data_IF_075923002452
#
_entry.id   IF_075923002452
#
_cell.length_a   1.000
_cell.length_b   1.000
_cell.length_c   1.000
_cell.angle_alpha   90.00
_cell.angle_beta   90.00
_cell.angle_gamma   90.00
#
_symmetry.space_group_name_H-M   'P 1'
#
loop_
_entity.id
_entity.type
_entity.pdbx_description
1 polymer ?
#
# COMPACT_ATOMS: atom_id res chain seq x y z
N UNK A 1 12.05 -17.50 -26.94
CA UNK A 1 11.25 -15.97 -26.10
C UNK A 1 12.12 -14.76 -26.81
N UNK A 2 13.08 -14.22 -26.65
CA UNK A 2 13.47 -13.16 -27.00
C UNK A 2 13.38 -13.05 -28.27
N UNK A 3 13.15 -13.57 -29.05
CA UNK A 3 12.67 -13.36 -30.44
C UNK A 3 11.09 -12.73 -30.68
N UNK A 4 10.35 -14.03 -30.23
CA UNK A 4 9.02 -13.18 -29.95
C UNK A 4 8.81 -11.85 -29.29
N UNK A 5 9.37 -11.78 -28.27
CA UNK A 5 9.23 -11.03 -27.70
C UNK A 5 9.56 -9.85 -28.17
N UNK A 6 10.86 -9.67 -29.08
CA UNK A 6 11.48 -8.09 -29.15
C UNK A 6 10.45 -8.24 -30.69
N UNK A 7 9.83 -9.10 -31.37
CA UNK A 7 8.85 -8.98 -32.47
C UNK A 7 7.66 -8.13 -31.83
N UNK A 8 7.28 -8.66 -30.75
CA UNK A 8 5.74 -8.00 -29.79
C UNK A 8 6.22 -6.77 -29.41
N UNK A 9 7.17 -6.42 -28.89
CA UNK A 9 7.68 -5.10 -28.75
C UNK A 9 8.08 -3.93 -30.41
N UNK A 10 8.39 -4.53 -31.34
CA UNK A 10 8.11 -3.68 -32.34
C UNK A 10 6.68 -3.35 -32.96
N UNK A 11 5.87 -4.47 -33.08
CA UNK A 11 4.52 -4.61 -32.94
C UNK A 11 3.26 -3.78 -32.32
N UNK A 12 4.01 -3.65 -31.18
CA UNK A 12 3.13 -2.75 -30.09
C UNK A 12 3.60 -1.23 -30.01
N UNK A 13 4.80 -1.33 -30.55
CA UNK A 13 5.71 0.03 -30.15
C UNK A 13 6.15 0.07 -28.46
N UNK A 14 6.00 -1.23 -27.63
CA UNK A 14 6.46 -1.35 -26.35
C UNK A 14 7.90 -1.04 -25.96
N UNK A 15 8.54 -0.50 -25.80
CA UNK A 15 10.26 -0.69 -26.18
C UNK A 15 10.67 -0.98 -24.72
N UNK A 16 10.19 -0.74 -23.62
CA UNK A 16 10.00 -1.58 -21.93
C UNK A 16 9.34 -2.76 -21.54
N UNK A 17 9.44 -3.10 -20.58
CA UNK A 17 8.07 -4.29 -19.76
C UNK A 17 8.58 -3.30 -18.27
N UNK A 18 7.61 -3.07 -18.18
CA UNK A 18 7.67 -1.98 -16.87
C UNK A 18 6.60 -2.54 -15.71
N UNK A 19 6.34 -3.92 -16.28
CA UNK A 19 5.30 -4.69 -14.91
C UNK A 19 5.59 -6.57 -15.44
N UNK A 20 6.22 -6.76 -14.35
CA UNK A 20 6.54 -8.10 -14.07
C UNK A 20 5.54 -9.04 -13.05
N UNK A 21 4.81 -10.23 -13.44
CA UNK A 21 4.07 -10.66 -12.86
C UNK A 21 4.26 -12.63 -12.70
N UNK A 22 4.31 -13.33 -11.52
CA UNK A 22 4.86 -14.00 -11.12
C UNK A 22 3.85 -14.84 -10.01
N UNK A 23 3.08 -16.19 -10.61
CA UNK A 23 1.51 -16.55 -10.16
C UNK A 23 2.27 -18.29 -9.80
N UNK A 24 1.13 -18.89 -10.17
CA UNK A 24 1.10 -20.37 -9.91
C UNK A 24 2.05 -20.99 -10.98
N UNK A 25 2.85 -21.85 -11.31
CA UNK A 25 3.36 -22.27 -11.74
C UNK A 25 4.69 -21.45 -12.85
N UNK A 26 5.02 -20.44 -11.85
CA UNK A 26 6.32 -19.34 -12.32
C UNK A 26 7.62 -20.16 -12.02
N UNK A 27 7.71 -20.84 -10.75
CA UNK A 27 8.62 -21.73 -10.20
C UNK A 27 9.42 -22.54 -11.54
N UNK A 28 8.84 -23.28 -12.16
CA UNK A 28 9.27 -24.41 -13.20
C UNK A 28 10.15 -23.86 -13.98
N UNK A 29 10.60 -22.23 -14.30
CA UNK A 29 11.45 -21.37 -14.96
C UNK A 29 12.39 -20.74 -14.13
N UNK A 30 13.61 -20.80 -14.76
CA UNK A 30 14.64 -20.34 -13.86
C UNK A 30 14.92 -19.05 -14.05
N UNK A 31 14.87 -18.56 -12.95
CA UNK A 31 15.03 -16.89 -12.33
C UNK A 31 15.95 -16.12 -13.25
N UNK A 32 17.13 -16.59 -13.47
CA UNK A 32 18.09 -15.89 -14.32
C UNK A 32 17.62 -15.85 -15.84
N UNK A 33 17.15 -16.84 -16.22
CA UNK A 33 16.79 -17.09 -17.84
C UNK A 33 15.41 -15.62 -17.89
N UNK A 34 14.82 -15.85 -17.38
CA UNK A 34 13.58 -14.70 -16.36
C UNK A 34 14.32 -13.54 -17.14
N UNK A 35 14.78 -13.13 -15.89
CA UNK A 35 15.67 -11.93 -16.18
C UNK A 35 16.07 -11.86 -17.08
N UNK A 36 16.83 -12.52 -17.90
CA UNK A 36 17.90 -12.10 -19.18
C UNK A 36 17.44 -11.83 -20.07
N UNK A 37 15.66 -12.35 -20.07
CA UNK A 37 14.63 -12.56 -21.49
C UNK A 37 13.90 -10.71 -20.89
N UNK A 38 13.44 -10.47 -19.85
CA UNK A 38 13.09 -9.35 -19.49
C UNK A 38 13.31 -8.38 -19.05
N UNK A 39 14.27 -8.60 -18.47
CA UNK A 39 15.43 -7.70 -18.34
C UNK A 39 14.79 -6.92 -16.57
N UNK A 40 15.27 -5.20 -16.70
CA UNK A 40 14.83 -4.94 -15.41
C UNK A 40 12.89 -4.30 -15.41
N UNK A 41 12.37 -4.20 -14.38
CA UNK A 41 11.10 -4.15 -14.80
C UNK A 41 10.69 -2.72 -13.18
N UNK A 42 9.92 -2.02 -13.61
CA UNK A 42 9.90 -0.93 -12.17
C UNK A 42 8.94 -1.60 -11.32
N UNK A 43 7.73 -2.99 -11.80
CA UNK A 43 6.80 -3.05 -10.93
C UNK A 43 7.14 -4.85 -11.29
N UNK A 44 6.77 -5.47 -9.73
CA UNK A 44 7.15 -6.44 -9.79
C UNK A 44 5.84 -6.71 -8.64
N UNK A 45 5.01 -7.95 -9.36
CA UNK A 45 4.24 -8.76 -8.74
C UNK A 45 4.37 -9.98 -8.18
N UNK A 46 4.62 -10.28 -6.69
CA UNK A 46 5.02 -11.58 -6.53
C UNK A 46 3.39 -12.34 -6.01
N UNK A 47 2.88 -13.44 -6.50
CA UNK A 47 1.29 -13.64 -5.88
C UNK A 47 2.11 -15.54 -5.92
N UNK A 48 1.11 -16.22 -5.23
CA UNK A 48 1.06 -17.44 -4.84
C UNK A 48 1.84 -18.27 -6.19
N UNK A 49 3.19 -18.36 -6.13
CA UNK A 49 4.17 -19.30 -6.81
C UNK A 49 4.24 -20.89 -6.74
N UNK A 50 3.58 -21.21 -5.59
CA UNK A 50 3.74 -22.56 -4.56
C UNK A 50 5.38 -22.74 -4.70
N UNK A 51 6.22 -21.65 -4.35
CA UNK A 51 7.53 -22.33 -4.10
C UNK A 51 8.05 -20.84 -3.48
N UNK A 52 8.56 -20.69 -1.61
CA UNK A 52 8.72 -19.36 -1.51
C UNK A 52 10.35 -19.17 -1.45
N UNK A 53 11.28 -20.11 -1.73
CA UNK A 53 12.48 -20.03 -2.34
C UNK A 53 13.01 -19.53 -3.85
N UNK A 54 11.61 -19.36 -4.45
CA UNK A 54 11.55 -18.79 -5.51
C UNK A 54 11.02 -17.62 -5.56
N UNK A 55 10.19 -17.44 -4.79
CA UNK A 55 9.86 -16.05 -4.33
C UNK A 55 10.60 -14.62 -4.07
N UNK A 56 11.67 -15.67 -2.86
CA UNK A 56 12.71 -14.59 -2.46
C UNK A 56 13.82 -14.39 -3.52
N UNK A 57 14.20 -15.57 -4.65
CA UNK A 57 14.52 -15.08 -5.87
C UNK A 57 14.28 -14.37 -6.57
N UNK A 58 13.17 -14.01 -6.70
CA UNK A 58 12.62 -13.00 -7.68
C UNK A 58 13.03 -11.58 -6.35
N UNK A 59 12.74 -11.24 -5.76
CA UNK A 59 12.77 -10.60 -4.82
C UNK A 59 14.67 -10.16 -5.23
N UNK A 60 15.29 -10.67 -4.35
CA UNK A 60 16.70 -10.84 -5.31
C UNK A 60 17.32 -10.33 -6.41
N UNK A 61 16.50 -10.75 -7.59
CA UNK A 61 17.24 -10.96 -8.53
C UNK A 61 16.66 -9.52 -9.85
N UNK A 62 15.58 -9.31 -9.20
CA UNK A 62 14.50 -8.12 -9.60
C UNK A 62 15.20 -6.74 -8.75
N UNK A 63 15.69 -6.53 -8.27
CA UNK A 63 16.40 -5.52 -7.44
C UNK A 63 17.03 -4.49 -7.78
N UNK A 64 17.12 -3.42 -7.99
CA UNK A 64 15.98 -2.54 -7.27
C UNK A 64 14.79 -2.70 -7.99
N UNK A 65 13.08 -1.98 -7.30
CA UNK A 65 12.30 -2.46 -7.87
C UNK A 65 11.62 -1.40 -7.03
N UNK A 66 10.30 -0.30 -8.71
CA UNK A 66 10.42 0.93 -7.30
C UNK A 66 8.74 0.25 -6.91
N UNK A 67 7.96 -0.32 -7.20
CA UNK A 67 7.12 -0.82 -7.13
C UNK A 67 6.50 -2.24 -6.88
N UNK A 68 6.38 -2.57 -5.67
CA UNK A 68 6.33 -3.72 -5.22
C UNK A 68 4.67 -4.65 -5.04
N UNK A 69 4.50 -5.50 -5.52
CA UNK A 69 2.91 -6.19 -5.46
C UNK A 69 3.29 -7.48 -4.15
N UNK A 70 2.61 -7.49 -3.37
CA UNK A 70 3.00 -8.94 -2.33
C UNK A 70 1.76 -9.45 -1.83
N UNK A 71 1.80 -10.77 -1.14
CA UNK A 71 1.22 -11.14 0.22
C UNK A 71 1.72 -11.73 1.19
N UNK A 72 1.12 -11.80 2.47
CA UNK A 72 1.38 -12.20 3.46
C UNK A 72 1.91 -13.95 3.19
N UNK A 73 0.72 -14.32 2.64
CA UNK A 73 1.11 -15.94 2.49
C UNK A 73 1.81 -16.22 1.39
N UNK A 74 2.92 -15.53 0.23
CA UNK A 74 4.06 -15.52 -0.47
C UNK A 74 5.57 -15.88 0.14
N UNK A 75 5.20 -15.78 1.44
CA UNK A 75 6.49 -16.07 2.38
C UNK A 75 6.25 -17.53 3.75
N UNK A 76 7.49 -17.76 4.06
CA UNK A 76 6.82 -18.83 5.10
C UNK A 76 6.13 -18.06 6.18
N UNK A 77 5.29 -18.52 7.16
CA UNK A 77 4.10 -18.63 8.16
C UNK A 77 3.55 -17.20 7.93
N UNK A 78 3.06 -16.82 6.45
CA UNK A 78 2.34 -15.67 6.04
C UNK A 78 3.07 -14.79 6.60
N UNK A 79 4.29 -14.69 6.49
CA UNK A 79 4.72 -13.08 7.09
C UNK A 79 5.63 -12.68 6.17
N UNK A 80 5.72 -11.48 6.06
CA UNK A 80 6.71 -10.52 4.87
C UNK A 80 8.19 -10.31 5.93
N UNK A 81 8.93 -10.86 5.13
CA UNK A 81 10.48 -10.72 6.12
C UNK A 81 10.36 -9.00 6.33
N UNK A 82 11.12 -8.99 7.34
CA UNK A 82 11.16 -7.14 7.80
C UNK A 82 12.66 -6.58 6.64
N UNK A 83 13.36 -7.02 5.95
CA UNK A 83 14.44 -6.73 5.08
C UNK A 83 13.50 -6.12 4.03
N UNK A 84 12.13 -7.29 3.64
CA UNK A 84 11.37 -6.02 2.48
C UNK A 84 11.03 -5.23 2.75
N UNK A 85 10.16 -5.15 4.07
CA UNK A 85 9.37 -3.58 4.48
C UNK A 85 10.20 -2.80 4.90
N UNK A 86 11.50 -3.10 5.32
CA UNK A 86 12.68 -1.58 5.18
C UNK A 86 13.21 -1.11 4.08
N UNK A 87 12.55 -1.63 2.86
CA UNK A 87 13.05 -1.03 1.80
C UNK A 87 11.86 0.39 1.50
N UNK A 88 12.91 1.18 0.23
CA UNK A 88 12.00 2.45 0.39
C UNK A 88 11.40 2.14 -1.01
N UNK A 89 10.43 1.42 -1.37
CA UNK A 89 9.08 1.42 -2.48
C UNK A 89 8.64 2.85 -2.53
N UNK A 90 8.68 3.00 -4.09
CA UNK A 90 7.58 4.09 -4.35
C UNK A 90 6.27 3.78 -4.04
N UNK A 91 5.92 2.62 -4.53
CA UNK A 91 4.02 1.66 -4.05
C UNK A 91 4.92 0.10 -3.49
N UNK A 92 3.50 0.39 -2.39
CA UNK A 92 4.06 -1.08 -1.51
C UNK A 92 2.57 -1.44 -0.96
N UNK A 93 2.32 -2.58 -1.95
CA UNK A 93 1.01 -3.18 -2.16
C UNK A 93 1.13 -4.42 -1.29
N UNK A 94 0.06 -4.79 -0.01
CA UNK A 94 -0.01 -5.54 0.54
C UNK A 94 -0.90 -6.24 0.41
N UNK A 95 -0.99 -7.64 -0.04
CA UNK A 95 -2.41 -8.34 -0.26
C UNK A 95 -3.47 -8.33 -1.55
N UNK A 96 -4.44 -8.83 -1.62
CA UNK A 96 -5.05 -8.69 -2.32
C UNK A 96 -6.49 -10.13 -3.13
N UNK A 97 -7.12 -9.98 -3.30
CA UNK A 97 -8.40 -11.04 -3.29
C UNK A 97 -8.83 -11.18 -1.60
N UNK A 98 -8.97 -12.19 -1.39
CA UNK A 98 -9.55 -12.56 -0.30
C UNK A 98 -9.38 -13.33 1.20
N UNK A 99 -7.64 -13.27 0.90
CA UNK A 99 -7.04 -13.54 2.05
C UNK A 99 -7.32 -12.43 2.81
N UNK A 100 -6.66 -12.74 4.30
CA UNK A 100 -6.38 -12.11 5.11
C UNK A 100 -5.12 -11.15 5.79
N UNK A 101 -4.94 -10.22 5.44
CA UNK A 101 -3.59 -9.92 5.67
C UNK A 101 -2.98 -9.76 7.60
N UNK A 102 -2.17 -10.30 7.60
CA UNK A 102 -1.70 -10.89 8.82
C UNK A 102 -0.47 -9.43 9.28
N UNK A 103 -0.44 -8.51 9.60
CA UNK A 103 0.01 -7.41 10.12
C UNK A 103 0.24 -6.54 11.70
N UNK A 104 1.29 -6.87 12.45
CA UNK A 104 1.55 -5.88 13.68
C UNK A 104 1.85 -4.46 13.61
N UNK A 105 1.48 -3.70 14.32
CA UNK A 105 1.84 -2.41 14.83
C UNK A 105 3.45 -1.98 14.08
N UNK A 106 3.89 -2.54 14.53
CA UNK A 106 5.39 -2.82 14.44
C UNK A 106 5.94 -2.85 13.01
N UNK A 107 5.42 -4.42 12.61
CA UNK A 107 5.79 -4.31 11.13
C UNK A 107 5.49 -3.05 9.91
N UNK A 108 4.45 -2.57 10.74
CA UNK A 108 3.23 -1.46 9.72
C UNK A 108 4.69 -0.31 10.14
N UNK A 109 4.99 0.17 11.01
CA UNK A 109 6.15 1.24 11.59
C UNK A 109 7.53 0.95 10.58
N UNK A 110 7.56 -0.30 10.48
CA UNK A 110 9.10 -0.43 10.06
C UNK A 110 9.09 0.03 8.17
N UNK A 111 7.90 0.34 7.93
CA UNK A 111 7.78 -0.05 6.33
C UNK A 111 8.24 1.58 6.04
N UNK A 112 9.37 1.72 5.34
CA UNK A 112 9.40 3.09 4.80
C UNK A 112 9.84 3.49 3.21
N UNK A 113 7.98 3.06 2.74
CA UNK A 113 7.48 3.35 1.94
C UNK A 113 6.72 4.34 1.28
N UNK A 114 6.81 5.15 0.60
CA UNK A 114 5.73 6.67 -0.08
C UNK A 114 4.55 5.92 0.33
N UNK A 115 4.15 4.93 -0.89
CA UNK A 115 2.93 4.70 -0.83
C UNK A 115 2.62 3.37 -0.55
N UNK A 116 1.73 3.08 0.47
CA UNK A 116 1.29 2.17 1.29
C UNK A 116 0.02 1.83 1.37
N UNK A 117 -0.40 0.69 0.89
CA UNK A 117 -1.16 -0.06 0.35
C UNK A 117 -1.74 -1.49 0.88
N UNK A 118 -2.48 -1.46 1.78
CA UNK A 118 -2.53 -3.08 2.62
C UNK A 118 -4.18 -3.26 2.38
N UNK A 119 -4.07 -4.41 2.02
CA UNK A 119 -5.62 -5.12 1.84
C UNK A 119 -6.25 -5.73 2.87
N UNK A 120 -7.96 -6.03 3.36
CA UNK A 120 -8.20 -6.88 4.45
C UNK A 120 -7.10 -7.11 5.43
N UNK A 121 -6.91 -6.12 6.16
CA UNK A 121 -5.76 -5.84 7.21
C UNK A 121 -7.00 -5.72 8.46
N UNK A 122 -6.85 -6.83 9.10
CA UNK A 122 -7.97 -6.66 10.31
C UNK A 122 -6.92 -5.53 11.84
N UNK A 123 -6.83 -4.32 11.17
CA UNK A 123 -6.20 -3.30 12.34
C UNK A 123 -7.36 -2.63 13.42
N UNK A 124 -7.57 -2.77 14.72
CA UNK A 124 -8.02 -2.24 15.55
C UNK A 124 -7.80 -0.77 15.71
N UNK A 125 -8.51 0.18 15.46
CA UNK A 125 -8.75 1.47 15.86
C UNK A 125 -7.72 2.07 17.04
N UNK A 126 -7.95 1.41 18.20
CA UNK A 126 -6.66 1.75 18.63
C UNK A 126 -5.23 1.29 18.80
N UNK A 127 -4.57 0.68 17.85
CA UNK A 127 -3.86 0.33 16.67
C UNK A 127 -3.62 1.31 16.07
N UNK A 128 -4.08 1.53 15.46
CA UNK A 128 -4.29 2.87 14.40
C UNK A 128 -4.41 3.89 14.73
N UNK A 129 -4.73 4.42 16.24
CA UNK A 129 -4.28 5.93 17.19
C UNK A 129 -3.07 6.18 17.16
N UNK A 130 -2.22 4.28 18.19
CA UNK A 130 -1.04 4.42 18.18
C UNK A 130 0.05 4.50 17.06
N UNK A 131 0.15 4.01 16.04
CA UNK A 131 0.34 4.28 14.68
C UNK A 131 0.51 5.87 14.73
N UNK A 132 -1.02 6.86 14.44
CA UNK A 132 -0.47 7.82 14.29
C UNK A 132 0.18 9.22 15.40
N UNK A 133 -0.03 8.32 16.41
CA UNK A 133 0.40 9.28 17.58
C UNK A 133 2.15 8.25 17.26
N UNK A 134 2.57 7.91 16.95
CA UNK A 134 4.20 7.57 16.72
C UNK A 134 4.55 8.35 15.53
N UNK A 135 3.86 8.46 14.18
CA UNK A 135 3.85 9.65 13.05
C UNK A 135 4.09 10.67 13.36
N UNK A 136 3.08 11.76 14.55
CA UNK A 136 3.11 12.67 14.84
C UNK A 136 4.15 12.64 15.46
N UNK A 137 5.07 12.15 15.90
CA UNK A 137 6.80 11.90 16.94
C UNK A 137 7.54 11.60 15.31
N UNK A 138 7.69 11.41 14.60
CA UNK A 138 7.91 11.62 13.49
C UNK A 138 8.65 10.02 13.03
N UNK A 139 7.66 9.19 13.05
CA UNK A 139 7.77 7.34 12.64
C UNK A 139 7.43 7.49 10.74
N UNK A 140 7.94 6.72 10.40
CA UNK A 140 7.36 6.70 8.68
C UNK A 140 7.67 8.53 7.62
N UNK A 141 8.39 8.82 7.89
CA UNK A 141 9.23 10.13 7.50
C UNK A 141 8.52 10.22 5.83
N UNK A 142 8.47 9.14 4.83
CA UNK A 142 8.15 9.15 3.70
C UNK A 142 6.98 9.24 3.31
N UNK A 143 6.00 8.31 3.97
CA UNK A 143 4.82 8.18 4.26
C UNK A 143 4.04 9.64 3.43
N UNK A 144 3.80 9.37 2.27
CA UNK A 144 2.73 10.25 1.48
C UNK A 144 1.31 9.83 1.19
N UNK A 145 0.99 8.37 1.55
CA UNK A 145 -0.09 7.66 1.35
C UNK A 145 -0.35 6.23 1.84
N UNK A 146 -1.22 6.31 2.98
CA UNK A 146 -1.53 4.80 3.38
C UNK A 146 -3.05 4.30 2.79
N UNK A 147 -3.20 3.31 2.88
CA UNK A 147 -4.60 2.81 2.91
C UNK A 147 -4.58 1.76 3.43
N UNK A 148 -5.89 1.64 4.47
CA UNK A 148 -6.23 0.13 4.87
C UNK A 148 -7.56 -0.47 4.75
N UNK A 149 -7.52 -1.57 3.97
CA UNK A 149 -9.06 -1.82 3.63
C UNK A 149 -9.24 -2.87 4.75
N UNK A 150 -10.27 -2.97 4.40
CA UNK A 150 -10.67 -4.06 5.82
C UNK A 150 -11.32 -5.62 5.17
N UNK A 151 -11.83 -6.53 5.80
CA UNK A 151 -12.32 -7.67 4.77
C UNK A 151 -13.80 -7.50 4.96
N UNK A 152 -14.43 -7.72 4.18
CA UNK A 152 -16.16 -7.89 4.17
C UNK A 152 -16.70 -8.76 4.95
N UNK A 153 -16.85 -8.18 6.41
CA UNK A 153 -17.72 -9.53 6.83
C UNK A 153 -19.25 -8.79 6.73
N UNK A 154 -20.23 -9.96 6.47
CA UNK A 154 -21.46 -10.03 6.58
C UNK A 154 -22.22 -9.28 7.46
N UNK A 155 -21.55 -8.92 8.37
CA UNK A 155 -22.33 -8.22 9.66
C UNK A 155 -22.31 -6.12 9.36
N UNK A 156 -21.22 -5.93 8.59
CA UNK A 156 -20.93 -4.55 8.67
C UNK A 156 -22.24 -3.59 7.84
N UNK A 157 -23.12 -4.01 7.20
CA UNK A 157 -24.15 -2.87 7.55
C UNK A 157 -24.79 -3.21 8.44
N UNK A 158 -25.15 -3.57 9.32
CA UNK A 158 -26.15 -3.64 10.23
C UNK A 158 -25.68 -2.88 11.32
N UNK A 159 -24.42 -2.26 11.55
CA UNK A 159 -24.32 -1.28 12.83
C UNK A 159 -23.17 -0.27 12.37
N UNK A 160 -23.45 0.13 10.63
CA UNK A 160 -22.25 1.29 10.57
C UNK A 160 -22.29 2.14 11.30
N UNK A 161 -22.96 3.54 11.11
CA UNK A 161 -23.08 4.23 12.44
C UNK A 161 -22.54 4.47 13.38
N UNK A 162 -23.00 3.82 14.49
CA UNK A 162 -22.28 3.48 15.48
C UNK A 162 -20.73 2.74 15.56
N UNK A 163 -20.17 1.74 14.86
CA UNK A 163 -19.28 1.56 14.72
C UNK A 163 -18.15 2.69 14.08
N UNK A 164 -18.50 3.55 13.16
CA UNK A 164 -18.00 4.82 12.60
C UNK A 164 -17.78 5.78 13.41
N UNK A 165 -18.41 5.84 14.35
CA UNK A 165 -18.73 6.88 15.80
C UNK A 165 -17.76 6.38 16.60
N UNK A 166 -17.20 5.06 16.73
CA UNK A 166 -16.89 4.20 17.98
C UNK A 166 -15.22 4.38 17.12
N UNK A 167 -15.02 3.78 16.05
CA UNK A 167 -14.08 4.10 15.53
C UNK A 167 -13.30 5.43 15.54
N UNK A 168 -14.34 6.64 15.64
CA UNK A 168 -13.71 7.55 15.02
C UNK A 168 -13.08 8.04 16.57
N UNK A 169 -13.95 8.60 17.29
CA UNK A 169 -13.61 8.66 18.93
C UNK A 169 -12.06 7.71 19.08
N UNK A 170 -12.22 6.57 19.35
CA UNK A 170 -10.85 5.69 18.86
C UNK A 170 -9.56 6.18 18.41
N UNK A 171 -9.96 6.28 17.14
CA UNK A 171 -8.65 7.15 16.87
C UNK A 171 -8.17 8.13 17.17
N UNK A 172 -9.17 9.66 16.89
CA UNK A 172 -9.05 10.60 17.50
C UNK A 172 -9.05 10.94 18.82
N UNK A 173 -9.09 9.70 19.82
CA UNK A 173 -8.24 10.07 21.01
C UNK A 173 -6.91 10.38 21.78
N UNK A 174 -7.17 11.74 21.94
CA UNK A 174 -6.12 12.36 22.73
C UNK A 174 -5.31 12.93 21.24
N UNK A 175 -6.01 13.17 20.02
CA UNK A 175 -4.93 13.56 19.11
C UNK A 175 -5.60 15.03 18.82
N UNK A 176 -4.93 16.15 19.00
CA UNK A 176 -5.31 17.44 18.13
C UNK A 176 -5.87 17.36 17.23
N UNK A 177 -7.22 17.23 16.43
CA UNK A 177 -7.46 17.30 15.05
C UNK A 177 -8.82 18.80 14.97
N UNK A 178 -8.56 18.86 13.69
CA UNK A 178 -9.85 19.44 12.72
C UNK A 178 -10.60 18.56 12.00
N UNK A 179 -12.19 18.68 12.12
CA UNK A 179 -12.53 17.67 11.66
C UNK A 179 -13.48 18.94 10.32
N UNK A 180 -13.13 18.18 8.54
CA UNK A 180 -13.74 18.75 7.85
C UNK A 180 -14.74 18.19 7.26
N UNK A 181 -15.80 19.15 6.78
CA UNK A 181 -17.18 18.78 6.28
C UNK A 181 -16.75 18.43 5.24
N UNK A 182 -17.78 17.16 4.81
CA UNK A 182 -17.96 16.37 3.62
C UNK A 182 -18.52 17.04 2.44
N UNK A 183 -19.01 18.07 2.19
CA UNK A 183 -19.15 18.87 1.33
C UNK A 183 -17.44 19.83 0.98
N UNK A 184 -16.69 20.22 1.55
CA UNK A 184 -15.20 20.03 0.81
C UNK A 184 -14.56 19.52 0.24
N UNK A 185 -14.23 19.62 -0.97
CA UNK A 185 -13.55 19.09 -1.89
C UNK A 185 -11.63 19.16 -1.99
N UNK A 186 -10.93 18.43 -2.06
CA UNK A 186 -9.42 18.56 -1.90
C UNK A 186 -9.15 17.30 -3.01
N UNK A 187 -7.54 17.89 -3.70
CA UNK A 187 -7.13 17.36 -4.23
C UNK A 187 -6.16 16.44 -4.13
N UNK A 188 -5.64 15.60 -3.77
CA UNK A 188 -4.17 15.27 -3.09
C UNK A 188 -3.56 14.10 -5.01
N UNK A 189 -2.26 14.81 -5.03
CA UNK A 189 -1.36 13.92 -5.78
C UNK A 189 -0.96 13.12 -5.40
N UNK A 190 -1.30 11.92 -5.45
CA UNK A 190 -0.61 10.78 -5.00
C UNK A 190 1.07 10.44 -5.72
N UNK A 191 2.17 10.29 -5.19
CA UNK A 191 3.09 9.59 -5.27
C UNK A 191 3.37 8.72 -6.53
N UNK A 192 3.87 9.14 -7.77
CA UNK A 192 4.03 7.97 -8.73
C UNK A 192 2.86 7.21 -9.38
N UNK A 193 1.86 8.15 -9.35
CA UNK A 193 0.80 7.89 -10.20
C UNK A 193 0.08 9.29 -10.48
N UNK A 194 -0.56 8.94 -11.83
CA UNK A 194 -0.73 9.63 -12.68
C UNK A 194 -2.46 10.59 -12.24
N UNK A 195 -3.46 10.07 -11.19
CA UNK A 195 -4.49 10.61 -11.22
C UNK A 195 -4.60 10.78 -9.64
N UNK A 196 -5.82 11.84 -9.50
CA UNK A 196 -5.56 13.02 -8.66
C UNK A 196 -6.28 11.85 -7.58
N UNK A 197 -6.05 11.77 -6.21
CA UNK A 197 -6.88 11.18 -5.03
C UNK A 197 -7.76 12.41 -4.61
N UNK A 198 -9.80 12.13 -5.04
CA UNK A 198 -10.28 13.14 -4.66
C UNK A 198 -11.38 12.66 -3.19
N UNK A 199 -9.88 13.49 -1.93
CA UNK A 199 -11.08 13.61 -1.10
C UNK A 199 -12.53 14.46 -0.99
N UNK A 200 -13.28 13.73 0.67
CA UNK A 200 -14.47 15.10 0.58
C UNK A 200 -14.85 14.86 2.41
N UNK A 201 -14.07 15.95 2.78
CA UNK A 201 -13.50 16.25 4.53
C UNK A 201 -12.91 15.71 4.69
N UNK A 202 -12.53 14.78 5.66
CA UNK A 202 -11.81 14.60 6.50
C UNK A 202 -11.30 14.66 7.75
N UNK A 203 -10.05 14.63 8.38
CA UNK A 203 -9.41 14.83 9.81
C UNK A 203 -8.32 15.20 9.74
N UNK A 204 -8.11 16.31 9.49
CA UNK A 204 -6.86 16.98 9.63
C UNK A 204 -6.04 16.97 11.05
N UNK A 205 -4.89 16.46 10.78
CA UNK A 205 -4.17 16.11 11.99
C UNK A 205 -2.55 16.67 11.39
N UNK A 206 -1.65 16.76 12.90
CA UNK A 206 -0.15 17.64 12.65
C UNK A 206 0.34 16.62 13.27
N UNK A 207 1.86 16.48 12.38
CA UNK A 207 3.24 15.83 12.91
C UNK A 207 3.69 17.12 13.54
N UNK A 208 4.89 17.12 14.73
CA UNK A 208 5.36 17.88 15.25
C UNK A 208 6.21 18.87 14.34
N UNK A 209 6.48 18.91 13.41
CA UNK A 209 6.93 19.59 12.50
C UNK A 209 6.75 20.43 11.84
N UNK A 210 5.06 20.15 11.76
CA UNK A 210 4.06 20.93 11.29
C UNK A 210 3.57 20.28 9.54
N UNK A 211 3.77 19.08 9.46
CA UNK A 211 3.34 18.36 8.63
C UNK A 211 2.11 17.98 8.66
N UNK A 212 0.90 18.14 7.70
CA UNK A 212 -0.27 17.98 7.76
C UNK A 212 -0.18 16.70 7.49
N UNK A 213 -1.45 16.29 7.99
CA UNK A 213 -2.05 14.69 7.39
C UNK A 213 -3.78 15.26 7.30
N UNK A 214 -4.24 13.91 6.58
CA UNK A 214 -5.97 13.74 6.38
C UNK A 214 -6.23 12.31 6.58
N UNK A 215 -6.66 12.12 7.65
CA UNK A 215 -7.59 10.93 7.41
C UNK A 215 -8.62 10.79 7.11
N UNK A 216 -9.14 9.92 6.26
CA UNK A 216 -10.62 9.66 5.59
C UNK A 216 -11.03 7.91 6.31
N UNK A 217 -12.45 8.34 7.04
CA UNK A 217 -12.66 7.14 7.53
C UNK A 217 -13.91 6.68 6.54
N UNK A 218 -14.30 5.78 5.16
CA UNK A 218 -14.88 5.53 4.36
C UNK A 218 -15.79 4.03 4.81
N UNK A 219 -16.86 4.02 4.74
CA UNK A 219 -17.71 2.76 5.36
C UNK A 219 -18.66 2.73 4.39
N UNK A 220 -19.12 3.22 3.05
CA UNK A 220 -20.09 2.94 2.33
C UNK A 220 -20.16 1.75 1.06
N UNK A 221 -19.17 1.42 0.99
CA UNK A 221 -18.96 -0.44 0.32
C UNK A 221 -18.05 -1.61 0.87
N UNK A 222 -16.71 -0.81 1.06
CA UNK A 222 -15.79 -1.78 1.50
C UNK A 222 -15.15 -0.41 2.70
N UNK A 223 -15.07 -1.21 4.10
CA UNK A 223 -14.32 -0.07 4.96
C UNK A 223 -12.85 -0.02 4.54
N UNK A 224 -12.60 1.45 4.54
CA UNK A 224 -11.39 1.81 3.86
C UNK A 224 -10.45 2.95 5.01
N UNK A 225 -9.77 2.89 5.71
CA UNK A 225 -9.08 4.14 5.97
C UNK A 225 -8.41 4.68 5.57
N UNK A 226 -8.09 5.46 5.11
CA UNK A 226 -6.76 6.46 4.12
C UNK A 226 -6.31 7.78 5.29
N UNK A 227 -5.32 7.79 5.21
CA UNK A 227 -4.09 9.08 5.55
C UNK A 227 -3.43 9.05 4.40
N UNK A 228 -3.58 10.56 3.93
CA UNK A 228 -2.79 11.05 3.33
C UNK A 228 -1.81 12.88 3.84
N UNK A 229 -0.91 12.23 3.12
CA UNK A 229 0.29 13.36 4.02
C UNK A 229 0.96 14.39 3.34
N UNK A 230 0.82 16.04 3.33
CA UNK A 230 0.33 16.89 3.08
C UNK A 230 2.11 17.34 2.66
N UNK A 231 2.69 16.84 1.44
CA UNK A 231 3.71 17.63 0.85
C UNK A 231 3.71 18.65 0.29
N UNK A 232 4.68 19.37 -0.26
CA UNK A 232 4.68 20.76 -1.23
C UNK A 232 4.31 20.17 -2.86
N UNK A 233 5.00 18.65 -2.85
CA UNK A 233 4.73 18.08 -4.16
C UNK A 233 3.12 17.40 -4.28
N UNK A 234 2.50 17.10 -3.52
CA UNK A 234 1.36 16.61 -3.08
C UNK A 234 -0.14 17.26 -3.46
N UNK A 235 0.21 18.72 -3.00
CA UNK A 235 -0.32 19.72 -3.45
C UNK A 235 -0.87 19.87 -4.51
N UNK A 236 -1.86 20.41 -5.36
CA UNK A 236 -2.24 20.39 -6.65
C UNK A 236 -2.63 22.00 -6.31
N UNK A 237 -2.22 22.75 -7.12
CA UNK A 237 -2.54 24.53 -7.32
C UNK A 237 -4.07 24.27 -8.00
N UNK A 238 -4.57 25.00 -7.07
CA UNK A 238 -6.35 25.40 -7.71
C UNK A 238 -6.47 26.26 -8.40
#
# INVERSE_FOLDING_TARGET
MQYWLKHLQEIFNCRKIDFAQFFIGSSQFDIDDIKKVFGNTNEVKIGNTGCYVFNQMIFEKFFPIEKLQIHTSDFPDSRIPKKILMQNFADLHIGEGLEATSMTLDELLIINSKVIQIKDLQMPAKQFNKFIKLWQNGSNPHLEYLTITYPYLNHWQIRRAAVEEDDFKAITKGIEHCVISRDTYRNFKVAGLSHLDRMNGGIDIFRKDGVKATIELNYYHFPVWKMLVWFDHCVVET
#
